data_IF_911326389704
#
_entry.id   IF_911326389704
#
_cell.length_a   1.000
_cell.length_b   1.000
_cell.length_c   1.000
_cell.angle_alpha   90.00
_cell.angle_beta   90.00
_cell.angle_gamma   90.00
#
_symmetry.space_group_name_H-M   'P 1'
#
loop_
_entity.id
_entity.type
_entity.pdbx_description
1 polymer ?
#
# COMPACT_ATOMS: atom_id res chain seq x y z
N UNK A 1 85.78 -34.01 -63.68
CA UNK A 1 84.83 -34.63 -63.63
C UNK A 1 84.00 -34.86 -62.56
N UNK A 2 83.04 -35.01 -61.64
CA UNK A 2 82.35 -34.07 -61.56
C UNK A 2 82.37 -34.98 -59.64
N UNK A 3 82.10 -34.65 -58.83
CA UNK A 3 81.96 -34.96 -57.45
C UNK A 3 80.93 -34.28 -57.12
N UNK A 4 79.29 -34.67 -56.86
CA UNK A 4 77.96 -34.12 -56.58
C UNK A 4 78.22 -34.26 -54.66
N UNK A 5 77.91 -32.90 -54.24
CA UNK A 5 77.79 -32.80 -53.07
C UNK A 5 76.44 -32.54 -52.59
N UNK A 6 75.87 -33.31 -51.26
CA UNK A 6 75.03 -33.39 -51.17
C UNK A 6 74.78 -32.36 -50.07
N UNK A 7 73.18 -31.69 -50.50
CA UNK A 7 72.80 -30.65 -49.27
C UNK A 7 72.16 -31.15 -48.19
N UNK A 8 72.17 -31.24 -46.87
CA UNK A 8 71.48 -31.19 -45.82
C UNK A 8 70.06 -29.99 -45.82
N UNK A 9 69.25 -30.64 -45.68
CA UNK A 9 67.69 -29.76 -45.46
C UNK A 9 68.09 -28.97 -43.89
N UNK A 10 67.43 -27.96 -44.57
CA UNK A 10 67.58 -26.88 -42.91
C UNK A 10 66.04 -27.11 -42.82
N UNK A 11 65.82 -27.73 -41.55
CA UNK A 11 64.71 -27.94 -40.89
C UNK A 11 64.38 -26.62 -40.22
N UNK A 12 63.61 -26.05 -40.72
CA UNK A 12 62.58 -24.65 -40.29
C UNK A 12 61.63 -24.89 -38.92
N UNK A 13 62.37 -25.36 -37.68
CA UNK A 13 61.94 -25.16 -36.87
C UNK A 13 61.02 -23.35 -36.42
N UNK A 14 59.94 -23.59 -36.73
CA UNK A 14 59.18 -22.02 -36.78
C UNK A 14 58.92 -22.51 -35.10
N UNK A 15 59.64 -21.81 -34.22
CA UNK A 15 59.27 -21.48 -32.94
C UNK A 15 59.09 -19.57 -32.99
N UNK A 16 57.74 -19.61 -33.50
CA UNK A 16 56.97 -18.44 -33.24
C UNK A 16 56.63 -17.69 -32.09
N UNK A 17 57.85 -17.24 -31.80
CA UNK A 17 57.70 -15.97 -30.19
C UNK A 17 56.60 -15.81 -30.40
N UNK A 18 55.73 -16.21 -29.32
CA UNK A 18 55.02 -15.66 -28.40
C UNK A 18 55.36 -14.77 -27.82
N UNK A 19 54.92 -13.30 -28.29
CA UNK A 19 55.25 -12.11 -28.07
C UNK A 19 54.33 -12.09 -27.08
N UNK A 20 55.51 -11.71 -25.61
CA UNK A 20 55.00 -11.74 -24.25
C UNK A 20 54.64 -10.08 -24.24
N UNK A 21 53.70 -9.75 -24.44
CA UNK A 21 52.92 -8.37 -23.42
C UNK A 21 53.11 -8.45 -22.27
N UNK A 22 54.71 -8.23 -22.00
CA UNK A 22 54.65 -7.39 -20.69
C UNK A 22 54.10 -6.42 -20.42
N UNK A 23 52.94 -6.51 -20.00
CA UNK A 23 51.99 -5.21 -19.65
C UNK A 23 52.72 -4.67 -18.92
N UNK A 24 52.88 -3.87 -19.35
CA UNK A 24 53.28 -2.28 -18.73
C UNK A 24 52.60 -2.04 -16.82
N UNK A 25 53.35 -2.73 -16.14
CA UNK A 25 52.59 -2.84 -14.69
C UNK A 25 52.22 -1.04 -14.18
N UNK A 26 50.97 -0.73 -14.49
CA UNK A 26 50.54 0.25 -14.03
C UNK A 26 51.15 0.89 -12.46
N UNK A 27 52.07 1.70 -12.40
CA UNK A 27 52.41 2.32 -11.27
C UNK A 27 50.77 2.09 -10.33
N UNK A 28 50.79 1.77 -9.28
CA UNK A 28 49.74 1.72 -8.33
C UNK A 28 49.86 2.94 -8.10
N UNK A 29 48.47 3.45 -8.32
CA UNK A 29 48.39 4.65 -8.28
C UNK A 29 47.96 5.23 -6.61
N UNK A 30 48.45 6.87 -6.40
CA UNK A 30 48.24 7.26 -5.24
C UNK A 30 46.85 7.09 -4.59
N UNK A 31 46.95 6.85 -2.91
CA UNK A 31 46.01 6.30 -2.01
C UNK A 31 44.57 7.76 -2.81
N UNK A 32 45.05 9.22 -2.64
CA UNK A 32 44.55 10.22 -2.94
C UNK A 32 44.09 10.32 -4.84
N UNK A 33 44.44 9.55 -5.30
CA UNK A 33 43.99 9.18 -6.60
C UNK A 33 43.00 8.17 -7.04
N UNK A 34 43.34 7.49 -6.29
CA UNK A 34 42.07 6.26 -5.98
C UNK A 34 40.62 6.47 -5.33
N UNK A 35 40.78 7.66 -4.38
CA UNK A 35 39.96 8.33 -3.68
C UNK A 35 39.43 8.93 -4.70
N UNK A 36 39.64 10.11 -5.42
CA UNK A 36 39.33 11.15 -6.20
C UNK A 36 38.67 10.08 -7.85
N UNK A 37 38.92 9.08 -7.49
CA UNK A 37 38.31 8.46 -8.88
C UNK A 37 37.32 7.58 -8.44
N UNK A 38 37.12 7.57 -7.01
CA UNK A 38 36.11 6.45 -6.61
C UNK A 38 34.73 8.06 -6.50
N UNK A 39 35.10 8.92 -6.24
CA UNK A 39 34.32 10.51 -5.82
C UNK A 39 33.28 10.23 -7.03
N UNK A 40 34.33 10.38 -7.94
CA UNK A 40 34.07 10.97 -9.71
C UNK A 40 33.07 9.72 -10.04
N UNK A 41 32.92 7.96 -9.56
CA UNK A 41 32.36 6.97 -9.65
C UNK A 41 31.29 7.09 -8.95
N UNK A 42 30.82 7.89 -7.77
CA UNK A 42 29.88 7.94 -6.91
C UNK A 42 29.22 8.77 -7.49
N UNK A 43 29.04 10.12 -8.44
CA UNK A 43 28.59 11.39 -8.60
C UNK A 43 28.00 10.58 -9.85
N UNK A 44 28.90 9.65 -10.95
CA UNK A 44 28.37 9.57 -11.84
C UNK A 44 27.04 8.11 -11.79
N UNK A 45 27.11 7.22 -10.61
CA UNK A 45 26.52 6.15 -10.25
C UNK A 45 25.18 7.49 -9.59
N UNK A 46 24.61 8.43 -9.16
CA UNK A 46 24.28 9.02 -8.87
C UNK A 46 23.27 9.22 -9.70
N UNK A 47 23.59 10.09 -10.55
CA UNK A 47 23.65 10.86 -11.70
C UNK A 47 22.86 9.62 -12.50
N UNK A 48 23.60 8.62 -13.10
CA UNK A 48 22.53 7.42 -13.78
C UNK A 48 21.63 6.54 -12.69
N UNK A 49 21.17 6.93 -11.48
CA UNK A 49 20.20 6.33 -10.30
C UNK A 49 20.43 5.38 -9.92
N UNK A 50 22.01 4.52 -10.48
CA UNK A 50 22.29 3.67 -9.84
C UNK A 50 22.59 3.18 -8.44
N UNK A 51 21.65 3.70 -7.39
CA UNK A 51 21.83 3.89 -6.11
C UNK A 51 22.52 2.77 -5.34
N UNK A 52 21.87 1.51 -5.64
CA UNK A 52 22.86 0.23 -4.97
C UNK A 52 23.87 0.39 -5.13
N UNK A 53 24.83 0.47 -5.95
CA UNK A 53 25.97 0.70 -6.95
C UNK A 53 26.59 1.87 -5.98
N UNK A 54 25.82 2.80 -6.27
CA UNK A 54 26.45 3.98 -5.44
C UNK A 54 26.30 4.17 -4.02
N UNK A 55 25.78 3.09 -3.47
CA UNK A 55 25.99 2.91 -1.82
C UNK A 55 27.24 2.35 -1.33
N UNK A 56 27.71 1.39 -2.35
CA UNK A 56 28.46 0.26 -1.77
C UNK A 56 29.84 1.27 -2.63
N UNK A 57 29.59 2.07 -3.03
CA UNK A 57 30.94 2.81 -3.50
C UNK A 57 30.89 3.86 -2.41
N UNK A 58 30.44 4.64 -1.74
CA UNK A 58 29.78 5.41 -0.95
C UNK A 58 30.74 4.86 0.62
N UNK A 59 29.88 4.13 0.93
CA UNK A 59 30.56 2.96 1.77
C UNK A 59 31.95 2.73 1.81
N UNK A 60 32.47 2.71 0.44
CA UNK A 60 33.95 2.52 0.26
C UNK A 60 35.00 3.40 0.58
N UNK A 61 34.40 4.69 0.33
CA UNK A 61 34.40 5.86 0.62
C UNK A 61 34.51 5.86 1.83
N UNK A 62 33.82 6.13 3.23
CA UNK A 62 33.73 5.97 4.18
C UNK A 62 34.50 5.45 5.25
N UNK A 63 34.54 3.98 4.60
CA UNK A 63 35.95 3.28 5.29
C UNK A 63 37.58 4.04 5.12
N UNK A 64 37.71 4.79 4.32
CA UNK A 64 39.10 5.80 3.88
C UNK A 64 38.38 6.87 4.70
N UNK A 65 37.54 7.66 4.60
CA UNK A 65 37.07 8.67 5.42
C UNK A 65 35.64 8.64 6.29
N UNK A 66 36.06 8.09 7.64
CA UNK A 66 34.97 8.25 8.13
C UNK A 66 34.10 8.84 8.60
N UNK A 67 35.01 10.24 9.07
CA UNK A 67 34.76 11.73 9.67
C UNK A 67 33.79 12.76 8.25
N UNK A 68 33.83 12.48 7.05
CA UNK A 68 33.14 12.79 6.05
C UNK A 68 31.84 13.34 6.48
N UNK A 69 31.57 14.19 6.77
CA UNK A 69 30.00 14.96 6.47
C UNK A 69 29.61 14.55 5.72
N UNK A 70 29.96 15.18 4.11
CA UNK A 70 29.69 14.97 3.16
C UNK A 70 29.21 14.08 2.78
N UNK A 71 30.19 13.09 2.93
CA UNK A 71 29.55 11.57 2.51
C UNK A 71 28.85 10.76 3.38
N UNK A 72 28.86 11.30 4.67
CA UNK A 72 27.23 10.45 5.58
C UNK A 72 26.24 11.11 4.79
N UNK A 73 26.24 12.18 4.59
CA UNK A 73 24.73 13.01 4.13
C UNK A 73 24.45 12.56 2.36
N UNK A 74 25.35 12.22 1.62
CA UNK A 74 24.88 11.21 0.40
C UNK A 74 24.63 10.12 0.84
N UNK A 75 25.42 9.43 1.81
CA UNK A 75 25.26 8.08 1.93
C UNK A 75 23.44 7.94 2.74
N UNK A 76 23.00 9.17 3.51
CA UNK A 76 21.44 8.97 3.92
C UNK A 76 20.55 9.42 2.68
N UNK A 77 21.52 10.16 1.65
CA UNK A 77 20.44 10.76 0.47
C UNK A 77 20.09 9.23 -0.29
N UNK A 78 21.00 8.53 -0.50
CA UNK A 78 21.05 7.25 -1.36
C UNK A 78 20.23 6.36 -0.61
N UNK A 79 20.33 6.25 0.36
CA UNK A 79 19.10 5.30 1.62
C UNK A 79 17.77 5.85 1.12
N UNK A 80 17.33 7.22 1.32
CA UNK A 80 16.45 7.76 1.16
C UNK A 80 15.71 7.54 0.07
N UNK A 81 16.90 7.35 -1.37
CA UNK A 81 16.52 7.31 -2.22
C UNK A 81 15.94 6.08 -2.79
N UNK A 82 16.39 4.47 -1.77
CA UNK A 82 16.45 3.44 -1.55
C UNK A 82 14.96 3.05 -0.95
N UNK A 83 14.37 3.93 -0.79
CA UNK A 83 13.52 4.43 0.74
C UNK A 83 13.63 3.44 1.98
N UNK A 84 14.88 3.31 2.65
CA UNK A 84 15.51 2.59 3.78
C UNK A 84 15.54 3.25 4.58
N UNK A 85 14.50 4.43 4.98
CA UNK A 85 14.08 4.64 6.21
C UNK A 85 14.50 4.46 6.93
N UNK A 86 14.91 3.20 7.89
CA UNK A 86 15.71 2.64 9.26
C UNK A 86 16.85 3.24 9.08
N UNK A 87 17.77 2.82 7.95
CA UNK A 87 18.88 2.37 7.63
C UNK A 87 19.22 4.21 7.56
N UNK A 88 18.62 5.13 6.90
CA UNK A 88 18.63 6.69 6.49
C UNK A 88 18.25 7.21 8.14
N UNK A 89 17.43 7.04 8.77
CA UNK A 89 17.28 7.56 10.00
C UNK A 89 18.72 7.91 11.33
N UNK A 90 18.91 6.01 11.34
CA UNK A 90 20.02 5.87 12.32
C UNK A 90 21.40 6.33 11.82
N UNK A 91 21.60 6.58 10.82
CA UNK A 91 22.52 7.09 10.01
C UNK A 91 22.65 8.78 9.97
N UNK A 92 21.66 9.54 9.80
CA UNK A 92 21.08 11.08 9.69
C UNK A 92 21.43 11.47 11.29
N UNK A 93 20.23 10.94 12.59
CA UNK A 93 20.46 11.54 13.36
C UNK A 93 21.52 12.18 14.27
N UNK A 94 22.75 11.17 13.73
CA UNK A 94 24.67 11.34 14.05
C UNK A 94 24.70 12.68 13.17
N UNK A 95 24.44 12.98 11.72
CA UNK A 95 25.23 13.94 10.84
C UNK A 95 24.18 15.17 11.27
N UNK A 96 25.44 16.38 10.99
CA UNK A 96 24.50 18.07 11.80
C UNK A 96 23.62 18.29 10.09
N UNK A 97 22.69 19.13 10.48
CA UNK A 97 21.86 19.90 9.34
C UNK A 97 20.90 18.91 8.42
N UNK A 98 20.83 18.06 9.19
CA UNK A 98 20.01 16.63 8.15
C UNK A 98 18.30 17.11 8.84
N UNK A 99 18.34 17.97 9.22
CA UNK A 99 16.46 17.84 10.09
C UNK A 99 15.59 17.45 8.98
N UNK A 100 15.85 17.86 7.85
CA UNK A 100 14.85 17.58 6.87
C UNK A 100 14.59 16.28 6.40
N UNK A 101 15.52 15.52 6.37
CA UNK A 101 15.95 14.29 5.87
C UNK A 101 15.44 13.35 6.89
N UNK A 102 15.80 13.77 8.58
CA UNK A 102 15.31 12.66 9.48
C UNK A 102 14.04 12.94 9.65
N UNK A 103 12.98 13.77 10.06
CA UNK A 103 11.69 14.30 10.16
C UNK A 103 10.71 13.67 8.69
N UNK A 104 11.48 13.60 7.48
CA UNK A 104 11.01 13.22 6.85
C UNK A 104 11.53 11.48 6.71
N UNK A 105 12.27 10.97 7.68
CA UNK A 105 12.24 9.80 7.72
C UNK A 105 11.25 9.29 8.39
N UNK A 106 10.98 10.03 9.26
CA UNK A 106 9.98 10.21 10.79
C UNK A 106 8.87 9.80 10.08
N UNK A 107 8.36 10.37 9.44
CA UNK A 107 6.98 10.92 8.31
C UNK A 107 6.74 9.57 7.69
N UNK A 108 8.17 8.84 6.99
CA UNK A 108 7.76 7.84 6.41
C UNK A 108 7.92 6.70 7.00
N UNK A 109 8.23 6.50 8.88
CA UNK A 109 8.00 5.49 9.31
C UNK A 109 6.40 5.64 9.97
N UNK A 110 6.14 5.94 9.67
CA UNK A 110 4.67 6.40 10.70
C UNK A 110 5.11 7.15 12.19
N UNK A 111 6.14 7.72 12.30
CA UNK A 111 6.21 8.57 13.64
C UNK A 111 5.62 9.60 13.63
N UNK A 112 4.31 10.39 13.75
CA UNK A 112 3.91 11.61 12.95
C UNK A 112 4.23 12.61 14.21
N UNK A 113 3.67 12.08 15.79
CA UNK A 113 4.18 12.64 16.98
C UNK A 113 5.18 13.21 16.71
N UNK A 114 6.42 12.29 16.70
CA UNK A 114 7.82 12.79 16.76
C UNK A 114 8.31 13.71 15.21
N UNK A 115 7.85 13.52 14.27
CA UNK A 115 7.70 13.97 12.64
C UNK A 115 7.34 16.05 13.53
N UNK A 116 6.13 16.25 14.21
CA UNK A 116 5.97 17.13 14.67
C UNK A 116 6.35 17.84 15.40
N UNK A 117 7.15 17.47 16.45
CA UNK A 117 8.08 17.90 17.69
C UNK A 117 9.22 18.42 17.13
N UNK A 118 9.65 17.38 16.00
CA UNK A 118 11.13 17.99 14.94
C UNK A 118 10.61 19.00 14.44
N UNK A 119 9.57 19.56 13.53
CA UNK A 119 9.40 20.83 12.61
C UNK A 119 9.57 21.62 13.17
N UNK A 120 8.75 22.01 14.67
CA UNK A 120 8.63 23.39 15.68
C UNK A 120 10.18 24.05 15.93
N UNK A 121 11.28 23.18 15.66
CA UNK A 121 12.65 23.66 15.89
C UNK A 121 13.32 23.80 14.72
N UNK A 122 12.96 23.45 13.37
CA UNK A 122 13.66 23.17 12.31
C UNK A 122 13.93 24.19 11.30
N UNK A 123 13.43 25.89 11.32
CA UNK A 123 13.52 26.57 10.61
C UNK A 123 14.89 27.83 10.44
N UNK A 124 15.17 27.99 11.52
CA UNK A 124 16.09 29.10 11.84
C UNK A 124 17.50 28.90 11.30
N UNK A 125 17.30 27.87 10.79
CA UNK A 125 19.45 28.49 9.85
C UNK A 125 18.94 27.28 8.26
N UNK A 126 17.88 27.17 7.67
CA UNK A 126 18.10 26.44 6.39
C UNK A 126 18.09 26.95 5.54
N UNK A 127 19.17 26.49 4.76
CA UNK A 127 18.33 27.03 3.13
C UNK A 127 17.01 27.09 2.99
N UNK A 128 16.78 27.79 1.96
CA UNK A 128 15.39 28.32 1.36
C UNK A 128 14.69 27.11 1.25
N UNK A 129 15.41 26.41 -0.08
CA UNK A 129 14.72 25.08 -0.72
C UNK A 129 14.47 24.30 0.81
N UNK A 130 15.31 24.25 1.66
CA UNK A 130 15.02 23.02 2.75
C UNK A 130 13.90 23.44 3.40
N UNK A 131 13.80 24.92 4.13
CA UNK A 131 12.95 25.24 4.38
C UNK A 131 11.37 25.26 4.22
N UNK A 132 11.52 25.39 2.57
CA UNK A 132 10.38 24.85 2.19
C UNK A 132 9.69 23.41 2.04
N UNK A 133 10.28 22.69 2.08
CA UNK A 133 10.93 21.18 2.42
C UNK A 133 9.90 20.87 3.44
N UNK A 134 10.38 21.53 4.96
CA UNK A 134 10.23 21.32 6.18
C UNK A 134 8.43 22.01 6.18
N UNK A 135 8.36 23.11 5.20
CA UNK A 135 6.52 23.46 5.36
C UNK A 135 5.63 22.46 4.78
N UNK A 136 6.08 21.78 3.57
CA UNK A 136 5.30 20.90 2.94
C UNK A 136 4.83 19.28 3.75
N UNK A 137 6.55 19.39 4.60
CA UNK A 137 6.28 18.06 5.22
C UNK A 137 5.24 18.46 6.87
N UNK A 138 5.35 19.64 7.19
CA UNK A 138 4.15 19.84 8.21
C UNK A 138 2.86 20.09 7.79
N UNK A 139 2.54 20.41 6.60
CA UNK A 139 1.46 20.54 6.37
C UNK A 139 0.97 19.38 6.09
N UNK A 140 1.53 18.04 5.66
CA UNK A 140 1.51 16.75 5.62
C UNK A 140 0.88 15.99 6.92
N UNK A 141 1.80 16.22 7.84
CA UNK A 141 1.71 15.65 9.27
C UNK A 141 0.34 16.44 10.03
N UNK A 142 0.22 17.83 9.66
CA UNK A 142 -1.01 18.78 10.30
C UNK A 142 -2.38 18.03 9.50
N UNK A 143 -1.79 17.51 8.27
CA UNK A 143 -3.53 16.67 7.43
C UNK A 143 -3.23 15.37 8.51
N UNK A 144 -2.52 14.49 8.76
CA UNK A 144 -2.44 13.50 9.20
C UNK A 144 -2.92 13.68 10.80
N UNK A 145 -2.58 14.76 11.35
CA UNK A 145 -3.00 14.65 12.59
C UNK A 145 -4.93 15.09 12.84
N UNK A 146 -5.25 15.47 11.99
CA UNK A 146 -6.53 15.80 11.62
C UNK A 146 -6.64 17.41 11.47
N UNK A 147 -5.85 18.55 11.90
CA UNK A 147 -5.61 19.93 11.99
C UNK A 147 -5.73 20.48 10.47
N UNK A 148 -6.96 20.01 9.81
CA UNK A 148 -7.05 20.19 8.51
C UNK A 148 -7.26 21.94 8.16
N UNK A 149 -7.78 22.65 9.12
CA UNK A 149 -7.58 24.23 8.78
C UNK A 149 -5.49 24.35 8.86
N UNK A 150 -5.20 24.00 9.66
CA UNK A 150 -3.59 24.56 9.80
C UNK A 150 -3.08 23.95 8.69
N UNK A 151 -3.57 22.96 8.48
CA UNK A 151 -2.61 22.42 7.33
C UNK A 151 -3.12 23.00 5.56
N UNK A 152 -4.71 23.19 5.80
CA UNK A 152 -4.66 24.26 4.80
C UNK A 152 -4.41 25.58 4.64
N UNK A 153 -3.83 26.47 5.70
CA UNK A 153 -3.27 27.57 5.70
C UNK A 153 -1.26 27.34 5.22
N UNK A 154 -1.33 26.35 5.43
CA UNK A 154 0.18 26.08 4.96
C UNK A 154 0.16 25.53 3.45
N UNK A 155 -0.79 25.15 3.03
CA UNK A 155 -1.13 24.48 1.98
C UNK A 155 -1.03 25.85 0.72
N UNK A 156 -2.01 26.54 1.10
CA UNK A 156 -2.61 27.82 0.45
C UNK A 156 -1.21 29.00 0.65
N UNK A 157 -0.26 29.08 1.70
CA UNK A 157 1.17 29.87 1.38
C UNK A 157 1.55 29.30 0.55
N UNK A 158 2.26 27.81 0.41
CA UNK A 158 2.62 26.86 -0.35
C UNK A 158 2.55 27.34 -1.68
N UNK A 159 1.47 26.95 -1.95
CA UNK A 159 0.72 27.14 -3.32
C UNK A 159 0.83 28.60 -3.96
N UNK A 160 0.88 29.75 -3.15
CA UNK A 160 1.26 31.20 -3.77
C UNK A 160 2.31 31.55 -3.93
N UNK A 161 3.56 30.85 -3.26
CA UNK A 161 4.99 30.50 -4.01
C UNK A 161 5.11 29.94 -5.02
N UNK A 162 4.14 29.14 -5.15
CA UNK A 162 5.06 27.59 -6.31
C UNK A 162 4.58 28.15 -7.41
N UNK A 163 5.79 27.85 -8.47
CA UNK A 163 5.47 27.83 -9.80
C UNK A 163 4.56 26.82 -10.33
N UNK A 164 3.79 27.20 -11.19
CA UNK A 164 2.49 26.46 -11.61
C UNK A 164 2.85 25.97 -12.87
N UNK A 165 3.78 26.20 -13.25
CA UNK A 165 4.78 25.02 -14.43
C UNK A 165 5.49 23.85 -13.82
N UNK A 166 5.42 23.77 -12.31
CA UNK A 166 6.02 22.21 -11.70
C UNK A 166 5.19 21.78 -11.02
N UNK A 167 5.51 20.36 -11.26
CA UNK A 167 4.62 19.66 -10.62
C UNK A 167 3.84 19.15 -9.42
N UNK A 168 4.77 20.43 -8.49
CA UNK A 168 4.98 20.57 -7.18
C UNK A 168 3.77 20.93 -7.22
N UNK A 169 3.36 21.65 -7.68
CA UNK A 169 2.53 22.78 -7.58
C UNK A 169 0.78 22.48 -8.21
N UNK A 170 0.69 21.06 -9.11
CA UNK A 170 -0.06 20.35 -9.04
C UNK A 170 -0.58 19.32 -7.41
N UNK A 171 0.76 18.90 -6.99
CA UNK A 171 0.30 18.11 -5.66
C UNK A 171 -0.25 18.99 -4.44
N UNK A 172 0.80 20.19 -4.46
CA UNK A 172 -0.42 21.16 -3.83
C UNK A 172 -1.64 21.51 -3.51
N UNK A 173 -1.66 21.55 -5.07
CA UNK A 173 -3.20 21.99 -4.97
C UNK A 173 -4.22 20.94 -4.96
N UNK A 174 -4.07 19.41 -4.98
CA UNK A 174 -4.49 18.29 -5.02
C UNK A 174 -4.46 18.33 -3.18
N UNK A 175 -3.62 18.49 -2.45
CA UNK A 175 -3.49 18.51 -0.99
C UNK A 175 -4.30 19.44 -0.66
N UNK A 176 -4.27 20.50 -0.76
CA UNK A 176 -5.20 21.74 -0.55
C UNK A 176 -6.89 21.42 -1.21
N UNK A 177 -7.25 20.52 -1.60
CA UNK A 177 -8.88 20.33 -2.63
C UNK A 177 -8.93 19.38 -1.05
N UNK A 178 -7.64 18.46 -0.93
CA UNK A 178 -8.08 17.36 0.31
C UNK A 178 -8.55 17.99 1.52
N UNK A 179 -8.23 19.00 1.81
CA UNK A 179 -8.09 19.89 3.49
C UNK A 179 -9.73 20.28 2.79
N UNK A 180 -10.03 20.69 1.57
CA UNK A 180 -11.02 21.62 1.37
C UNK A 180 -12.36 20.86 1.99
N UNK A 181 -12.18 19.40 1.01
CA UNK A 181 -13.25 18.37 1.26
C UNK A 181 -13.36 17.60 2.40
N UNK A 182 -12.22 17.68 3.19
CA UNK A 182 -12.62 17.34 4.56
C UNK A 182 -13.22 17.84 6.01
N UNK A 183 -12.83 19.55 5.35
CA UNK A 183 -13.50 20.64 6.46
C UNK A 183 -15.03 20.57 5.94
N UNK A 184 -14.85 20.35 4.93
CA UNK A 184 -16.11 21.09 3.81
C UNK A 184 -17.82 19.19 4.61
N UNK A 185 -16.95 17.93 4.76
CA UNK A 185 -17.46 17.22 4.93
C UNK A 185 -17.62 17.12 6.38
N UNK A 186 -16.94 18.25 7.51
CA UNK A 186 -16.61 17.87 8.72
C UNK A 186 -18.13 19.02 9.01
N UNK A 187 -17.93 20.29 8.35
CA UNK A 187 -19.26 21.13 7.96
C UNK A 187 -20.61 20.62 7.61
N UNK A 188 -20.59 19.70 6.89
CA UNK A 188 -22.13 19.13 6.45
C UNK A 188 -22.43 18.07 7.42
N UNK A 189 -22.04 17.65 8.61
CA UNK A 189 -22.38 16.42 9.35
C UNK A 189 -23.06 17.46 10.50
N UNK A 190 -24.37 16.47 10.36
CA UNK A 190 -25.72 17.08 11.24
C UNK A 190 -24.69 17.28 12.64
N UNK A 191 -25.22 18.46 13.44
CA UNK A 191 -24.62 18.43 15.19
C UNK A 191 -24.65 17.29 15.88
N UNK A 192 -25.48 16.25 16.16
CA UNK A 192 -25.32 15.29 17.11
C UNK A 192 -24.45 14.59 16.39
N UNK A 193 -24.17 14.12 15.38
CA UNK A 193 -22.75 13.29 14.57
C UNK A 193 -21.19 13.92 14.78
N UNK A 194 -21.52 15.42 14.86
CA UNK A 194 -20.24 15.92 14.97
C UNK A 194 -19.79 16.36 16.39
N UNK A 195 -20.83 16.29 17.95
CA UNK A 195 -21.13 16.15 18.87
C UNK A 195 -20.61 14.85 19.29
N UNK A 196 -20.80 13.72 18.40
CA UNK A 196 -20.65 12.48 18.79
C UNK A 196 -18.49 11.83 19.05
N UNK A 197 -18.01 12.71 19.37
CA UNK A 197 -16.60 12.83 19.65
C UNK A 197 -15.84 11.79 20.89
N UNK A 198 -16.67 10.17 20.11
CA UNK A 198 -15.70 9.17 21.16
C UNK A 198 -14.48 9.12 21.11
N UNK A 199 -13.87 8.56 21.74
CA UNK A 199 -12.40 8.58 21.17
C UNK A 199 -12.44 7.42 20.98
N UNK A 200 -11.84 6.54 19.98
CA UNK A 200 -11.19 5.06 19.68
C UNK A 200 -10.56 4.32 20.79
N UNK A 201 -9.68 4.59 21.61
CA UNK A 201 -9.72 4.45 22.60
C UNK A 201 -10.50 3.98 23.64
N UNK A 202 -11.55 4.72 23.71
CA UNK A 202 -12.85 4.40 24.95
C UNK A 202 -13.77 3.68 23.93
N UNK A 203 -13.87 3.62 22.64
CA UNK A 203 -14.86 2.35 22.15
C UNK A 203 -14.34 1.33 22.28
N UNK A 204 -12.51 1.25 21.79
CA UNK A 204 -12.07 -0.07 22.41
C UNK A 204 -12.17 -0.98 23.76
N UNK A 205 -12.05 0.29 24.86
CA UNK A 205 -12.25 0.10 25.94
C UNK A 205 -13.27 -0.60 27.05
N UNK A 206 -14.60 -0.09 25.81
CA UNK A 206 -16.34 -0.11 26.17
C UNK A 206 -16.72 -1.79 25.58
N UNK A 207 -16.69 -2.60 26.61
CA UNK A 207 -17.32 -3.78 26.62
C UNK A 207 -18.42 -3.78 25.08
N UNK A 208 -18.64 -4.85 24.23
CA UNK A 208 -19.39 -4.77 22.94
C UNK A 208 -20.88 -4.99 23.63
N UNK A 209 -20.87 -5.91 24.54
CA UNK A 209 -22.14 -5.69 25.36
C UNK A 209 -23.04 -4.61 26.07
N UNK A 210 -22.05 -3.60 26.56
CA UNK A 210 -22.14 -2.64 27.29
C UNK A 210 -22.57 -1.57 25.41
N UNK A 211 -22.01 -1.43 24.70
CA UNK A 211 -22.35 -0.65 23.87
C UNK A 211 -23.99 -0.82 23.01
N UNK A 212 -24.27 -2.32 22.87
CA UNK A 212 -25.40 -3.01 22.29
C UNK A 212 -26.46 -2.24 23.21
N UNK A 213 -26.33 -2.53 24.65
CA UNK A 213 -27.38 -1.95 25.83
C UNK A 213 -27.95 -0.56 25.91
N UNK A 214 -26.95 0.14 25.18
CA UNK A 214 -27.19 1.79 24.99
C UNK A 214 -27.95 2.21 24.05
N UNK A 215 -27.85 1.50 22.80
CA UNK A 215 -28.63 1.66 21.29
C UNK A 215 -29.94 1.64 21.51
N UNK A 216 -30.83 2.53 21.04
CA UNK A 216 -31.99 3.15 21.78
C UNK A 216 -32.72 2.43 21.36
N UNK A 217 -32.55 1.30 20.42
CA UNK A 217 -33.18 0.34 19.31
C UNK A 217 -33.19 -1.61 20.48
N UNK A 218 -32.23 -1.30 21.34
CA UNK A 218 -32.17 -2.62 21.99
C UNK A 218 -33.04 -3.24 23.36
N UNK A 219 -33.74 -4.00 22.73
CA UNK A 219 -34.50 -4.52 23.84
C UNK A 219 -34.14 -5.35 24.46
N UNK A 220 -33.67 -5.18 25.81
CA UNK A 220 -33.17 -6.56 26.62
C UNK A 220 -34.70 -7.69 26.43
N UNK A 221 -34.35 -8.85 25.42
CA UNK A 221 -34.84 -10.19 25.07
C UNK A 221 -35.17 -10.39 27.40
N UNK A 222 -35.80 -9.88 27.95
CA UNK A 222 -36.44 -11.04 29.24
C UNK A 222 -36.67 -12.45 29.06
N UNK A 223 -35.52 -12.75 28.53
CA UNK A 223 -35.47 -14.54 28.83
C UNK A 223 -35.82 -14.82 29.85
N UNK A 224 -36.96 -15.29 30.34
CA UNK A 224 -37.15 -15.47 32.23
C UNK A 224 -35.57 -16.20 32.18
N UNK A 225 -35.29 -15.86 33.29
CA UNK A 225 -34.33 -16.48 34.42
C UNK A 225 -34.27 -17.95 34.97
N UNK A 226 -34.54 -18.69 33.85
CA UNK A 226 -35.01 -20.24 34.13
C UNK A 226 -34.19 -21.12 33.66
N UNK A 227 -33.11 -20.84 33.68
CA UNK A 227 -31.91 -21.51 32.77
C UNK A 227 -30.47 -20.91 33.50
N UNK A 228 -30.09 -21.36 34.64
CA UNK A 228 -28.97 -21.49 35.44
C UNK A 228 -29.07 -21.89 37.28
N UNK A 229 -29.26 -22.69 37.41
CA UNK A 229 -29.19 -23.15 38.75
C UNK A 229 -29.33 -24.88 38.77
N UNK A 230 -28.56 -25.74 38.50
CA UNK A 230 -28.57 -27.20 39.09
C UNK A 230 -28.13 -27.37 39.94
N UNK A 231 -28.22 -27.40 41.53
CA UNK A 231 -27.74 -27.89 42.58
C UNK A 231 -28.84 -27.19 43.50
N UNK A 232 -29.22 -28.67 44.08
CA UNK A 232 -30.18 -28.84 45.28
C UNK A 232 -30.52 -27.84 46.32
N UNK A 233 -31.78 -27.66 46.73
CA UNK A 233 -31.74 -28.36 47.97
C UNK A 233 -33.16 -28.27 48.38
N UNK A 234 -34.36 -29.28 48.92
CA UNK A 234 -35.59 -29.58 49.05
C UNK A 234 -35.71 -28.39 49.58
N UNK A 235 -37.21 -27.71 49.43
CA UNK A 235 -38.79 -27.84 50.40
C UNK A 235 -40.02 -27.10 49.92
N UNK A 236 -40.47 -27.92 50.88
CA UNK A 236 -42.48 -27.49 50.13
C UNK A 236 -43.11 -26.50 51.01
N UNK A 237 -43.39 -25.51 50.29
CA UNK A 237 -44.85 -25.38 50.48
C UNK A 237 -45.31 -24.38 49.88
N UNK A 238 -46.87 -24.52 49.86
CA UNK A 238 -47.92 -23.98 48.85
C UNK A 238 -48.09 -22.56 48.91
N UNK A 239 -47.96 -22.01 48.19
CA UNK A 239 -49.35 -20.87 47.96
C UNK A 239 -49.49 -20.47 46.51
N UNK A 240 -50.93 -20.66 46.25
CA UNK A 240 -51.04 -19.67 44.86
C UNK A 240 -51.55 -18.12 44.81
N UNK A 241 -51.37 -17.31 43.93
CA UNK A 241 -51.89 -16.19 43.42
C UNK A 241 -51.42 -15.99 42.01
N UNK A 242 -52.30 -15.81 40.91
CA UNK A 242 -52.40 -15.20 39.86
C UNK A 242 -51.39 -14.07 39.33
N UNK A 243 -51.22 -15.01 37.72
CA UNK A 243 -51.61 -13.89 36.72
C UNK A 243 -51.22 -14.68 35.41
N UNK A 244 -51.95 -14.82 34.55
CA UNK A 244 -51.30 -15.22 32.98
C UNK A 244 -50.81 -14.16 32.43
N UNK A 245 -49.24 -14.44 31.79
CA UNK A 245 -49.15 -13.43 31.34
C UNK A 245 -49.94 -13.39 29.64
N UNK A 246 -50.06 -12.34 29.28
CA UNK A 246 -50.61 -12.19 27.69
C UNK A 246 -49.48 -13.02 27.00
N UNK A 247 -50.12 -13.59 26.41
CA UNK A 247 -49.24 -13.94 25.30
C UNK A 247 -48.70 -13.30 24.06
N UNK A 248 -47.53 -13.30 23.89
CA UNK A 248 -47.08 -12.13 22.96
C UNK A 248 -46.50 -13.75 21.82
N UNK A 249 -47.35 -13.08 20.65
CA UNK A 249 -47.86 -14.16 20.00
C UNK A 249 -45.87 -14.39 19.42
N UNK A 250 -45.16 -15.06 19.70
CA UNK A 250 -43.99 -15.75 18.82
C UNK A 250 -44.39 -16.12 17.79
N UNK A 251 -43.26 -15.55 16.42
CA UNK A 251 -44.11 -16.18 15.37
C UNK A 251 -43.90 -17.44 15.39
N UNK A 252 -44.90 -18.07 15.38
CA UNK A 252 -45.43 -19.65 15.24
C UNK A 252 -44.37 -20.48 14.10
N UNK A 253 -43.19 -21.23 15.07
CA UNK A 253 -42.51 -22.17 14.21
C UNK A 253 -43.58 -22.87 12.96
N UNK A 254 -42.99 -23.19 11.84
CA UNK A 254 -43.95 -23.97 10.65
C UNK A 254 -44.57 -25.05 11.54
N UNK A 255 -46.16 -25.19 11.18
CA UNK A 255 -46.44 -26.74 12.18
C UNK A 255 -46.03 -27.83 12.12
N UNK A 256 -45.09 -28.02 10.74
CA UNK A 256 -44.74 -29.58 10.93
C UNK A 256 -43.70 -29.62 12.24
N UNK A 257 -42.72 -28.39 12.20
CA UNK A 257 -41.58 -28.35 13.14
C UNK A 257 -41.73 -28.07 14.41
N UNK A 258 -43.26 -27.83 14.91
CA UNK A 258 -43.70 -26.98 16.00
C UNK A 258 -44.41 -28.57 16.79
N UNK A 259 -44.63 -29.46 15.89
CA UNK A 259 -44.97 -30.77 16.47
C UNK A 259 -44.26 -31.33 17.46
N UNK A 260 -42.87 -31.31 16.47
CA UNK A 260 -41.97 -32.44 17.04
C UNK A 260 -41.36 -32.40 18.59
N UNK A 261 -41.15 -33.23 19.30
CA UNK A 261 -40.31 -32.39 20.76
C UNK A 261 -39.24 -31.84 20.50
N UNK A 262 -39.32 -31.24 21.31
CA UNK A 262 -37.97 -30.18 21.48
C UNK A 262 -36.52 -30.86 21.00
N UNK A 263 -36.39 -32.05 21.70
CA UNK A 263 -35.45 -32.34 21.14
C UNK A 263 -34.98 -32.85 19.60
N UNK A 264 -36.14 -33.10 18.78
CA UNK A 264 -35.96 -33.55 17.73
C UNK A 264 -35.98 -32.43 16.87
N UNK A 265 -36.24 -31.56 16.95
CA UNK A 265 -36.22 -30.53 16.39
C UNK A 265 -34.98 -29.98 15.50
N UNK A 266 -35.01 -29.99 14.26
CA UNK A 266 -34.22 -29.60 13.74
C UNK A 266 -33.17 -28.16 13.53
N UNK A 267 -32.10 -28.25 13.61
CA UNK A 267 -30.97 -26.87 13.93
C UNK A 267 -31.68 -25.82 13.11
N UNK A 268 -31.81 -24.23 13.04
CA UNK A 268 -32.35 -24.13 12.00
C UNK A 268 -31.38 -23.24 11.10
N UNK A 269 -31.49 -23.49 9.95
CA UNK A 269 -31.23 -23.19 9.06
C UNK A 269 -29.19 -22.32 8.72
N UNK A 270 -28.07 -22.73 9.11
CA UNK A 270 -26.95 -22.01 9.25
C UNK A 270 -26.82 -20.71 8.06
N UNK A 271 -27.22 -21.18 6.88
CA UNK A 271 -27.15 -19.88 5.87
C UNK A 271 -28.45 -18.64 6.02
N UNK A 272 -29.25 -18.92 7.00
CA UNK A 272 -30.45 -17.72 7.14
C UNK A 272 -29.85 -16.46 7.14
N UNK A 273 -29.01 -16.10 7.90
CA UNK A 273 -28.46 -14.73 7.85
C UNK A 273 -27.26 -14.13 6.40
N UNK A 274 -27.60 -15.36 5.20
CA UNK A 274 -27.37 -14.44 3.91
C UNK A 274 -27.82 -13.91 3.47
N UNK A 275 -27.47 -13.16 2.74
CA UNK A 275 -28.92 -12.53 1.49
C UNK A 275 -29.14 -13.36 0.86
N UNK A 276 -30.69 -13.74 0.69
CA UNK A 276 -31.64 -14.15 0.35
C UNK A 276 -30.93 -14.76 -1.39
N UNK A 277 -30.02 -14.33 -1.92
CA UNK A 277 -29.96 -14.53 -3.62
C UNK A 277 -28.42 -15.52 -3.40
N UNK A 278 -28.03 -15.78 -2.21
CA UNK A 278 -26.81 -16.11 -1.94
C UNK A 278 -26.91 -17.58 -1.04
N UNK A 279 -28.22 -17.81 -0.06
CA UNK A 279 -28.50 -19.01 -0.20
C UNK A 279 -28.32 -20.16 -0.87
N UNK A 280 -28.03 -21.28 -0.41
CA UNK A 280 -27.94 -22.81 -1.05
C UNK A 280 -29.68 -22.68 -2.19
N UNK A 281 -30.10 -22.80 -0.86
CA UNK A 281 -32.21 -23.05 -0.96
C UNK A 281 -32.95 -22.13 -2.01
N UNK A 282 -32.19 -20.74 -2.27
CA UNK A 282 -32.64 -20.03 -3.52
C UNK A 282 -31.65 -20.41 -4.64
N UNK A 283 -30.57 -21.17 -4.55
CA UNK A 283 -30.18 -21.43 -6.06
C UNK A 283 -30.86 -22.73 -6.45
N UNK A 284 -30.90 -23.48 -5.52
CA UNK A 284 -31.42 -25.02 -6.15
C UNK A 284 -33.12 -24.37 -6.33
N UNK A 285 -33.87 -23.85 -5.95
CA UNK A 285 -35.01 -23.50 -6.22
C UNK A 285 -35.15 -22.53 -7.51
N UNK A 286 -34.20 -21.93 -7.54
CA UNK A 286 -33.68 -21.22 -9.14
C UNK A 286 -33.89 -22.11 -10.07
N UNK A 287 -32.75 -23.21 -9.59
CA UNK A 287 -32.73 -24.18 -10.51
C UNK A 287 -33.33 -25.49 -11.22
N UNK A 288 -34.42 -25.50 -10.36
CA UNK A 288 -35.88 -26.35 -10.30
C UNK A 288 -36.93 -25.42 -11.09
N UNK A 289 -36.75 -24.06 -10.90
CA UNK A 289 -37.95 -23.45 -11.21
C UNK A 289 -37.46 -23.53 -13.13
N UNK A 290 -35.95 -23.24 -13.46
CA UNK A 290 -35.63 -23.74 -14.67
C UNK A 290 -35.52 -24.40 -15.54
N UNK A 291 -35.32 -26.02 -14.25
CA UNK A 291 -35.73 -27.64 -15.20
C UNK A 291 -37.19 -27.63 -14.95
N UNK A 292 -38.22 -27.11 -14.67
CA UNK A 292 -39.32 -27.03 -14.40
C UNK A 292 -40.08 -26.37 -15.45
N UNK A 293 -39.45 -25.00 -15.97
CA UNK A 293 -39.97 -24.26 -17.19
C UNK A 293 -39.18 -25.02 -18.59
N UNK A 294 -38.98 -26.45 -18.17
CA UNK A 294 -38.91 -27.03 -19.37
C UNK A 294 -37.63 -26.34 -21.14
N UNK A 295 -36.47 -26.81 -20.97
CA UNK A 295 -36.02 -26.05 -21.98
C UNK A 295 -36.45 -26.28 -23.54
N UNK A 296 -36.65 -24.99 -23.54
CA UNK A 296 -36.58 -24.49 -25.12
C UNK A 296 -35.42 -24.91 -25.54
N UNK A 297 -35.29 -25.77 -26.61
CA UNK A 297 -34.34 -26.11 -27.57
C UNK A 297 -33.12 -25.15 -27.71
N UNK A 298 -31.75 -25.66 -27.51
CA UNK A 298 -30.68 -25.26 -28.52
C UNK A 298 -30.58 -24.49 -29.73
N UNK A 299 -29.99 -23.20 -29.58
CA UNK A 299 -29.12 -22.75 -30.21
C UNK A 299 -28.56 -21.51 -30.09
N UNK A 300 -27.29 -21.38 -30.58
CA UNK A 300 -26.55 -19.97 -30.24
C UNK A 300 -25.85 -19.67 -29.07
N UNK A 301 -24.56 -20.56 -29.39
CA UNK A 301 -23.54 -19.37 -28.09
C UNK A 301 -22.93 -18.14 -28.91
N UNK A 302 -23.62 -17.37 -28.77
CA UNK A 302 -23.20 -15.79 -29.42
C UNK A 302 -24.24 -14.81 -28.50
N UNK A 303 -23.03 -14.20 -27.65
CA UNK A 303 -23.14 -12.87 -27.44
C UNK A 303 -24.62 -12.27 -26.33
N UNK A 304 -24.11 -11.22 -25.28
CA UNK A 304 -24.36 -10.28 -24.64
C UNK A 304 -24.60 -10.38 -23.65
N UNK A 305 -24.35 -9.90 -22.44
CA UNK A 305 -24.47 -9.69 -20.87
C UNK A 305 -23.64 -9.13 -20.01
N UNK A 306 -22.43 -8.70 -20.28
CA UNK A 306 -21.65 -7.37 -19.39
C UNK A 306 -21.81 -5.99 -19.53
N UNK A 307 -22.99 -5.59 -18.37
CA UNK A 307 -23.23 -4.66 -18.27
C UNK A 307 -22.38 -3.59 -18.00
N UNK A 308 -21.92 -2.41 -18.80
CA UNK A 308 -21.05 -1.21 -19.00
C UNK A 308 -21.92 -0.66 -17.84
N UNK A 309 -20.96 0.37 -17.05
CA UNK A 309 -20.45 1.53 -16.54
C UNK A 309 -19.15 2.15 -16.20
N UNK A 310 -18.77 3.15 -16.96
CA UNK A 310 -18.44 4.19 -16.62
C UNK A 310 -17.95 4.79 -17.79
N UNK A 311 -18.46 6.01 -17.89
CA UNK A 311 -18.22 7.25 -18.91
C UNK A 311 -16.90 7.62 -18.60
N UNK A 312 -15.78 8.08 -19.57
CA UNK A 312 -14.66 9.44 -19.45
C UNK A 312 -14.47 9.82 -20.57
N UNK A 313 -15.04 10.59 -21.31
CA UNK A 313 -14.46 11.48 -22.32
C UNK A 313 -13.04 11.66 -22.09
N UNK A 314 -12.09 12.08 -22.24
CA UNK A 314 -11.57 12.72 -24.21
C UNK A 314 -10.36 12.39 -24.32
N UNK A 315 -9.90 12.88 -25.37
CA UNK A 315 -9.35 12.46 -26.81
C UNK A 315 -7.58 12.45 -26.69
N UNK A 316 -7.37 12.13 -28.13
CA UNK A 316 -6.89 12.32 -29.30
C UNK A 316 -5.37 11.90 -30.06
N UNK A 317 -5.77 11.24 -31.00
CA UNK A 317 -4.22 11.23 -31.80
C UNK A 317 -4.62 9.59 -32.32
N UNK A 318 -4.02 9.81 -33.79
CA UNK A 318 -3.64 8.82 -34.63
C UNK A 318 -1.97 8.51 -34.05
N UNK A 319 -1.88 6.82 -34.33
CA UNK A 319 -0.27 7.15 -35.25
C UNK A 319 -0.20 6.24 -36.54
N UNK A 320 0.16 6.73 -37.48
CA UNK A 320 0.61 5.90 -39.10
C UNK A 320 1.51 4.53 -39.28
N UNK A 321 1.70 3.68 -39.32
CA UNK A 321 2.64 3.32 -40.17
C UNK A 321 3.34 2.01 -38.91
N UNK A 322 3.87 1.35 -39.47
CA UNK A 322 4.61 0.22 -40.43
C UNK A 322 5.23 -0.98 -40.11
N UNK A 323 4.86 -2.34 -40.15
CA UNK A 323 5.87 -2.95 -40.21
C UNK A 323 5.59 -4.43 -40.67
N UNK A 324 5.07 -5.06 -42.33
CA UNK A 324 5.57 -6.21 -42.86
C UNK A 324 6.16 -7.31 -41.62
N UNK A 325 5.44 -8.16 -42.10
CA UNK A 325 5.88 -9.73 -41.66
C UNK A 325 5.03 -11.06 -42.68
N UNK A 326 6.22 -11.38 -43.00
CA UNK A 326 5.99 -12.55 -44.29
C UNK A 326 4.84 -13.47 -44.16
N UNK A 327 3.64 -13.63 -44.94
CA UNK A 327 2.99 -15.02 -44.86
C UNK A 327 3.40 -15.91 -45.68
N UNK A 328 3.86 -16.76 -45.96
CA UNK A 328 4.32 -18.00 -46.57
C UNK A 328 2.94 -18.70 -46.69
N UNK A 329 2.78 -19.98 -47.78
CA UNK A 329 1.61 -20.69 -47.76
C UNK A 329 0.51 -20.35 -48.96
N UNK A 330 0.96 -21.16 -49.89
CA UNK A 330 -0.01 -21.82 -50.38
C UNK A 330 -1.03 -21.44 -51.80
N UNK A 331 -0.33 -21.94 -52.98
CA UNK A 331 -1.02 -22.95 -53.52
C UNK A 331 -2.10 -22.81 -54.73
N UNK A 332 -2.51 -22.47 -55.34
CA UNK A 332 -3.33 -23.05 -56.54
C UNK A 332 -3.90 -22.65 -58.01
N UNK A 333 -2.76 -22.64 -59.05
CA UNK A 333 -3.83 -23.58 -60.13
C UNK A 333 -4.99 -22.28 -61.08
N UNK A 334 -4.37 -22.48 -62.34
CA UNK A 334 -5.38 -22.03 -63.21
C UNK A 334 -5.59 -20.43 -63.90
N UNK A 335 -5.65 -20.10 -65.16
CA UNK A 335 -5.38 -20.56 -66.23
C UNK A 335 -4.67 -19.61 -67.16
#
# INVERSE_FOLDING_TARGET
>A
MAKTVKTPAIVSSSSAGKHRYAGLRRKARSGEARLAKREHALTAQIEAGLFHKALKTCRQILRIQPDSIDHQRVQGQILLALEDYTAALALLEHVPACQLEIAYCCYKLGQVSRTADLLQHGEDSLDEGKARGLRLLEAQVRYKQGDYREALKLYEDLLESSDPASPEHEDIQNNLQACQSRLAFASSLPDHIANMSTPVEMLEATPIQSLIAQHPRYRPTQAPASIISLNAETNSQSSKLSKQPAVVKTPKLPAHIAALPPAERPAPDPERWLPKRERSTWQDNRAKREKERGKIKKKTASQAGLTQGSSASAPAAKPVNSANAKKKGSKGKRK
#
